data_IF_844287034549
#
_entry.id   IF_844287034549
#
_cell.length_a   1.000
_cell.length_b   1.000
_cell.length_c   1.000
_cell.angle_alpha   90.00
_cell.angle_beta   90.00
_cell.angle_gamma   90.00
#
_symmetry.space_group_name_H-M   'P 1'
#
loop_
_entity.id
_entity.type
_entity.pdbx_description
1 polymer ?
#
# COMPACT_ATOMS: atom_id res chain seq x y z
N UNK A 1 4.80 21.48 -20.58
CA UNK A 1 4.26 19.73 -20.22
C UNK A 1 5.53 18.70 -20.05
N UNK A 2 6.77 18.93 -20.71
CA UNK A 2 8.24 18.07 -20.67
C UNK A 2 8.62 18.68 -18.92
N UNK A 3 8.52 19.96 -18.16
CA UNK A 3 8.98 19.97 -16.70
C UNK A 3 8.20 18.73 -16.09
N UNK A 4 6.34 18.44 -15.92
CA UNK A 4 6.12 17.55 -14.93
C UNK A 4 5.83 15.61 -15.51
N UNK A 5 6.70 15.34 -16.71
CA UNK A 5 7.13 14.35 -16.69
C UNK A 5 8.60 13.46 -16.06
N UNK A 6 9.35 14.34 -15.76
CA UNK A 6 10.51 14.10 -15.77
C UNK A 6 10.45 13.73 -13.44
N UNK A 7 9.86 14.69 -13.63
CA UNK A 7 9.55 14.90 -11.48
C UNK A 7 9.27 13.61 -11.34
N UNK A 8 7.75 13.14 -11.78
CA UNK A 8 7.07 12.04 -11.84
C UNK A 8 7.69 10.74 -12.29
N UNK A 9 8.93 10.83 -13.23
CA UNK A 9 9.97 9.29 -13.11
C UNK A 9 10.89 8.96 -12.43
N UNK A 10 11.81 10.88 -11.69
CA UNK A 10 12.40 10.62 -10.62
C UNK A 10 11.84 10.40 -9.58
N UNK A 11 10.00 10.68 -9.01
CA UNK A 11 9.70 9.98 -7.77
C UNK A 11 8.99 8.68 -7.59
N UNK A 12 8.77 8.20 -9.35
CA UNK A 12 8.80 7.04 -9.06
C UNK A 12 10.18 6.13 -8.66
N UNK A 13 11.30 6.53 -9.54
CA UNK A 13 12.48 5.83 -9.37
C UNK A 13 13.01 6.06 -8.19
N UNK A 14 12.93 7.00 -7.57
CA UNK A 14 13.79 7.23 -6.35
C UNK A 14 12.51 6.06 -5.00
N UNK A 15 11.47 6.77 -5.69
CA UNK A 15 10.37 5.78 -4.13
C UNK A 15 10.28 4.27 -4.58
N UNK A 16 10.78 3.89 -5.87
CA UNK A 16 10.70 2.36 -5.91
C UNK A 16 11.92 1.69 -5.22
N UNK A 17 13.06 2.39 -5.68
CA UNK A 17 14.37 1.98 -4.98
C UNK A 17 14.45 2.13 -3.84
N UNK A 18 13.70 3.39 -2.80
CA UNK A 18 13.22 3.52 -1.48
C UNK A 18 12.90 2.23 -1.20
N UNK A 19 12.09 1.80 -1.65
CA UNK A 19 11.33 0.63 -1.10
C UNK A 19 11.54 -1.15 -1.50
N UNK A 20 12.71 -1.02 -2.52
CA UNK A 20 13.44 -2.57 -3.06
C UNK A 20 14.44 -2.71 -2.30
N UNK A 21 15.24 -1.23 -1.89
CA UNK A 21 16.40 -1.29 -0.55
C UNK A 21 15.49 -1.84 0.88
N UNK A 22 14.35 -0.88 1.12
CA UNK A 22 13.96 -1.46 2.93
C UNK A 22 13.19 -3.05 2.30
N UNK A 23 12.70 -3.29 1.05
CA UNK A 23 12.36 -4.99 1.13
C UNK A 23 13.45 -6.14 0.83
N UNK A 24 14.02 -5.27 0.30
CA UNK A 24 15.96 -6.37 0.27
C UNK A 24 16.35 -6.06 2.18
N UNK A 25 16.16 -5.73 2.55
CA UNK A 25 16.95 -6.00 3.79
C UNK A 25 15.84 -6.38 4.48
N UNK A 26 14.94 -6.08 4.66
CA UNK A 26 13.90 -6.82 5.36
C UNK A 26 13.49 -8.62 5.03
N UNK A 27 13.80 -8.78 4.00
CA UNK A 27 13.88 -10.00 3.42
C UNK A 27 15.33 -10.57 3.86
N UNK A 28 16.18 -10.13 3.95
CA UNK A 28 17.75 -10.78 4.23
C UNK A 28 17.28 -10.70 5.46
N UNK A 29 16.84 -9.95 6.68
CA UNK A 29 16.82 -9.90 7.67
C UNK A 29 15.82 -11.33 8.06
N UNK A 30 14.94 -11.39 7.07
CA UNK A 30 13.80 -12.55 7.44
C UNK A 30 14.50 -13.89 7.55
N UNK A 31 15.24 -14.41 6.68
CA UNK A 31 16.19 -15.40 6.15
C UNK A 31 17.50 -15.52 7.23
N UNK A 32 18.17 -14.33 7.78
CA UNK A 32 19.12 -14.33 8.27
C UNK A 32 18.82 -15.12 9.61
N UNK A 33 17.69 -13.86 10.39
CA UNK A 33 17.32 -14.92 11.39
C UNK A 33 16.08 -15.95 11.59
N UNK A 34 15.83 -16.19 10.93
CA UNK A 34 14.33 -17.68 10.26
C UNK A 34 13.51 -17.29 11.82
N UNK A 35 12.91 -15.93 11.65
CA UNK A 35 12.27 -15.81 13.33
C UNK A 35 10.42 -16.87 13.36
N UNK A 36 10.38 -17.30 14.45
CA UNK A 36 9.22 -17.62 14.82
C UNK A 36 8.02 -17.28 14.14
N UNK A 37 7.04 -17.56 13.96
CA UNK A 37 5.64 -17.47 13.49
C UNK A 37 5.34 -16.05 14.42
N UNK A 38 5.19 -16.37 15.57
CA UNK A 38 5.09 -15.49 17.05
C UNK A 38 5.77 -14.47 17.11
N UNK A 39 7.37 -14.52 16.73
CA UNK A 39 8.42 -13.47 16.40
C UNK A 39 7.74 -12.65 15.59
N UNK A 40 7.43 -13.44 14.53
CA UNK A 40 7.14 -12.14 13.08
C UNK A 40 5.63 -11.66 13.06
N UNK A 41 4.92 -12.14 14.14
CA UNK A 41 3.50 -11.25 14.64
C UNK A 41 3.91 -10.05 15.33
N UNK A 42 4.64 -10.00 16.44
CA UNK A 42 5.38 -9.22 17.32
C UNK A 42 5.81 -8.28 16.13
N UNK A 43 6.80 -8.77 15.56
CA UNK A 43 7.64 -7.57 14.55
C UNK A 43 6.04 -7.14 13.55
N UNK A 44 5.50 -7.64 13.14
CA UNK A 44 4.31 -7.83 12.11
C UNK A 44 3.29 -6.33 12.91
N UNK A 45 3.17 -6.83 14.15
CA UNK A 45 2.47 -5.58 15.05
C UNK A 45 3.27 -4.22 15.66
N UNK A 46 4.60 -4.77 15.78
CA UNK A 46 5.39 -3.45 16.01
C UNK A 46 5.47 -2.44 14.71
N UNK A 47 5.37 -2.77 13.59
CA UNK A 47 5.54 -2.45 12.57
C UNK A 47 4.23 -1.57 11.85
N UNK A 48 3.05 -2.12 12.10
CA UNK A 48 1.37 -1.76 12.16
C UNK A 48 1.85 -0.51 13.38
N UNK A 49 1.91 -0.55 14.21
CA UNK A 49 1.85 0.12 15.43
C UNK A 49 2.82 1.91 14.93
N UNK A 50 4.17 1.40 14.47
CA UNK A 50 4.66 2.77 13.97
C UNK A 50 3.96 3.06 12.38
N UNK A 51 3.50 2.10 11.45
CA UNK A 51 2.86 2.61 10.50
C UNK A 51 2.08 3.41 11.20
N UNK A 52 1.29 3.13 11.43
CA UNK A 52 0.04 3.99 12.35
C UNK A 52 0.54 5.56 13.26
N UNK A 53 1.16 4.97 13.65
CA UNK A 53 1.95 6.64 14.42
C UNK A 53 2.56 7.38 13.16
N UNK A 54 3.49 6.74 12.71
CA UNK A 54 3.89 7.76 11.12
C UNK A 54 2.73 8.30 10.09
N UNK A 55 1.49 7.13 10.30
CA UNK A 55 0.18 7.75 9.66
C UNK A 55 -0.70 9.13 9.92
N UNK A 56 -0.45 8.91 11.55
CA UNK A 56 -1.13 9.59 12.46
C UNK A 56 -0.41 11.54 12.32
N UNK A 57 0.60 10.71 11.96
CA UNK A 57 2.14 12.16 11.97
C UNK A 57 1.87 12.96 11.06
N UNK A 58 1.50 11.98 9.83
CA UNK A 58 1.66 12.49 8.07
C UNK A 58 -0.02 13.40 7.51
N UNK A 59 -0.84 12.74 8.55
CA UNK A 59 -1.97 13.57 8.73
C UNK A 59 -2.23 14.77 9.57
N UNK A 60 -1.23 15.01 10.48
CA UNK A 60 -1.66 16.54 12.05
C UNK A 60 -1.74 17.77 10.71
N UNK A 61 -0.98 17.67 9.61
CA UNK A 61 -0.83 19.11 9.00
C UNK A 61 -1.66 18.92 7.75
N UNK A 62 -3.10 19.62 7.82
CA UNK A 62 -3.38 19.16 6.34
C UNK A 62 -2.83 19.79 5.28
N UNK A 63 -2.52 18.64 4.23
CA UNK A 63 -2.16 19.10 2.88
C UNK A 63 -3.29 19.31 2.08
N UNK A 64 -4.20 20.21 0.92
CA UNK A 64 -4.89 20.62 -0.04
C UNK A 64 -4.26 19.65 -0.97
N UNK A 65 -5.67 18.86 -1.03
CA UNK A 65 -5.54 17.83 -1.75
C UNK A 65 -6.70 18.16 -2.98
N UNK A 66 -6.52 18.62 -3.89
CA UNK A 66 -8.13 19.25 -5.11
C UNK A 66 -8.48 17.92 -5.37
N UNK A 67 -9.84 18.01 -5.29
CA UNK A 67 -10.86 17.41 -5.56
C UNK A 67 -10.09 16.82 -7.54
N UNK A 68 -10.29 16.07 -7.51
CA UNK A 68 -10.46 15.17 -8.60
C UNK A 68 -11.48 15.55 -9.94
N UNK A 69 -10.75 16.65 -10.57
CA UNK A 69 -11.80 17.25 -11.57
C UNK A 69 -11.52 16.48 -12.98
N UNK A 70 -11.31 16.30 -13.03
CA UNK A 70 -10.24 15.14 -14.30
C UNK A 70 -11.43 14.03 -14.87
N UNK A 71 -11.61 13.75 -15.96
CA UNK A 71 -12.14 11.74 -16.18
C UNK A 71 -10.85 11.49 -16.44
N UNK A 72 -10.70 10.62 -16.13
CA UNK A 72 -9.54 9.37 -16.26
C UNK A 72 -9.50 8.60 -17.78
N UNK A 73 -8.91 8.79 -18.92
CA UNK A 73 -8.92 8.75 -19.81
C UNK A 73 -9.29 6.91 -19.84
N UNK A 74 -9.71 5.84 -20.93
CA UNK A 74 -9.48 4.83 -21.00
C UNK A 74 -8.71 3.96 -21.34
N UNK A 75 -7.33 4.71 -21.71
CA UNK A 75 -6.36 4.15 -21.77
C UNK A 75 -5.41 4.56 -20.63
N UNK A 76 -5.88 5.22 -20.04
CA UNK A 76 -4.94 5.45 -18.25
C UNK A 76 -5.25 4.39 -17.58
N UNK A 77 -6.97 3.74 -17.75
CA UNK A 77 -7.70 2.45 -16.95
C UNK A 77 -7.05 1.30 -17.49
N UNK A 78 -6.73 1.10 -18.96
CA UNK A 78 -6.38 -0.02 -19.60
C UNK A 78 -4.70 -0.02 -19.02
N UNK A 79 -3.67 1.20 -19.03
CA UNK A 79 -2.44 0.93 -18.79
C UNK A 79 -2.03 0.15 -17.30
N UNK A 80 -2.77 1.16 -16.31
CA UNK A 80 -3.50 0.93 -14.94
C UNK A 80 -3.53 -1.02 -14.88
N UNK A 81 -4.48 -1.09 -15.45
CA UNK A 81 -5.01 -2.59 -15.00
C UNK A 81 -4.00 -3.64 -15.56
N UNK A 82 -3.01 -3.18 -16.95
CA UNK A 82 -2.04 -4.54 -17.47
C UNK A 82 -0.97 -4.51 -16.44
N UNK A 83 -0.79 -2.86 -15.76
CA UNK A 83 0.63 -2.32 -15.06
C UNK A 83 0.40 -3.28 -13.45
N UNK A 84 -0.79 -3.18 -13.33
CA UNK A 84 -1.11 -4.09 -12.08
C UNK A 84 -1.05 -5.83 -12.35
N UNK A 85 -1.77 -5.96 -13.28
CA UNK A 85 -1.52 -7.70 -13.62
C UNK A 85 -0.27 -7.98 -13.64
N UNK A 86 0.60 -7.28 -14.14
CA UNK A 86 1.79 -8.10 -14.45
C UNK A 86 2.86 -7.60 -13.10
N UNK A 87 2.42 -6.83 -12.69
CA UNK A 87 2.87 -6.47 -11.11
C UNK A 87 2.40 -7.94 -10.26
N UNK A 88 1.49 -7.97 -10.01
CA UNK A 88 0.55 -9.22 -9.48
C UNK A 88 1.15 -10.46 -9.96
N UNK A 89 1.14 -10.36 -11.28
CA UNK A 89 1.73 -11.91 -11.94
C UNK A 89 2.94 -12.36 -11.11
N UNK A 90 3.84 -11.37 -11.38
CA UNK A 90 5.55 -11.31 -10.55
C UNK A 90 5.30 -11.96 -8.71
N UNK A 91 4.40 -11.16 -8.87
CA UNK A 91 4.09 -11.03 -6.89
C UNK A 91 3.87 -13.03 -7.42
N UNK A 92 2.89 -13.25 -7.74
CA UNK A 92 2.30 -14.41 -7.81
C UNK A 92 3.55 -15.71 -8.16
N UNK A 93 4.02 -15.36 -9.12
CA UNK A 93 5.65 -15.75 -9.66
C UNK A 93 6.61 -16.28 -8.44
N UNK A 94 6.45 -15.68 -7.50
CA UNK A 94 7.94 -15.19 -6.58
C UNK A 94 7.31 -16.13 -5.15
N UNK A 95 6.00 -16.25 -5.10
CA UNK A 95 5.33 -16.72 -4.31
C UNK A 95 5.82 -18.37 -4.27
N UNK A 96 5.40 -18.95 -5.31
CA UNK A 96 5.48 -19.73 -6.04
C UNK A 96 6.93 -20.67 -5.77
N UNK A 97 8.18 -19.60 -6.29
CA UNK A 97 9.17 -20.14 -6.40
C UNK A 97 10.21 -19.93 -4.81
N UNK A 98 9.37 -20.03 -3.67
CA UNK A 98 9.43 -20.05 -2.65
C UNK A 98 10.40 -18.89 -1.62
N UNK A 99 9.49 -17.59 -2.33
CA UNK A 99 10.16 -16.18 -1.90
C UNK A 99 8.78 -15.80 -1.57
N UNK A 100 8.22 -15.81 -0.54
CA UNK A 100 6.66 -15.40 -0.22
C UNK A 100 6.67 -14.28 0.34
N UNK A 101 7.78 -13.51 0.90
CA UNK A 101 8.30 -12.53 1.44
C UNK A 101 8.49 -11.46 0.18
N UNK A 102 9.31 -11.60 -0.79
CA UNK A 102 9.28 -11.19 -1.61
C UNK A 102 8.28 -10.86 -2.61
N UNK A 103 7.39 -12.11 -2.92
CA UNK A 103 6.12 -12.33 -2.99
C UNK A 103 4.90 -10.98 -2.95
N UNK A 104 4.86 -10.97 -1.72
CA UNK A 104 4.22 -9.80 -0.39
C UNK A 104 4.51 -7.99 -0.92
N UNK A 105 5.98 -8.35 -0.90
CA UNK A 105 6.49 -6.60 -1.13
C UNK A 105 6.49 -6.60 -2.58
N UNK A 106 6.43 -7.09 -3.69
CA UNK A 106 6.25 -6.73 -4.98
C UNK A 106 4.66 -6.01 -5.35
N UNK A 107 3.68 -6.96 -4.31
CA UNK A 107 2.29 -6.43 -4.31
C UNK A 107 2.31 -5.82 -3.69
N UNK A 108 2.50 -4.75 -3.13
CA UNK A 108 2.03 -3.88 -1.96
C UNK A 108 2.62 -2.46 -2.60
N UNK A 109 4.04 -2.10 -3.15
CA UNK A 109 4.12 -0.83 -3.55
C UNK A 109 4.15 -0.61 -4.81
N UNK A 110 4.96 -1.67 -5.91
CA UNK A 110 5.15 -1.66 -7.71
C UNK A 110 3.35 -2.20 -7.78
N UNK A 111 2.39 -2.90 -7.18
CA UNK A 111 1.41 -2.76 -7.88
C UNK A 111 0.26 -2.07 -7.17
N UNK A 112 0.00 -1.48 -6.17
CA UNK A 112 -0.77 -0.71 -5.53
C UNK A 112 -0.35 0.65 -5.74
N UNK A 113 0.69 1.11 -5.13
CA UNK A 113 0.92 2.54 -4.69
C UNK A 113 1.54 3.19 -6.16
N UNK A 114 2.25 2.56 -7.13
CA UNK A 114 3.29 3.18 -7.98
C UNK A 114 1.89 3.17 -9.16
N UNK A 115 0.85 2.17 -9.50
CA UNK A 115 0.14 2.23 -10.39
C UNK A 115 -1.44 2.95 -10.19
N UNK A 116 -1.21 3.56 -8.85
CA UNK A 116 -2.58 4.41 -8.08
C UNK A 116 -1.98 5.98 -8.09
N UNK A 117 -0.65 6.25 -8.23
CA UNK A 117 0.04 7.76 -8.02
C UNK A 117 0.99 7.75 -9.60
N UNK A 118 0.90 7.31 -10.27
CA UNK A 118 1.16 7.34 -11.29
C UNK A 118 -0.41 7.93 -12.52
N UNK A 119 -0.78 6.99 -12.00
CA UNK A 119 -2.36 7.46 -12.99
C UNK A 119 -3.02 8.52 -12.23
N UNK A 120 -3.41 8.90 -11.04
CA UNK A 120 -3.78 10.20 -10.39
C UNK A 120 -2.53 11.21 -10.93
N UNK A 121 -1.31 10.45 -10.82
CA UNK A 121 -0.79 11.88 -11.40
C UNK A 121 -1.13 12.72 -12.43
N UNK A 122 -1.16 11.72 -14.06
CA UNK A 122 -1.33 11.51 -15.01
C UNK A 122 -2.58 12.28 -15.13
N UNK A 123 -3.66 11.77 -14.69
CA UNK A 123 -4.87 12.13 -14.93
C UNK A 123 -5.03 13.52 -14.05
N UNK A 124 -5.04 13.54 -13.06
CA UNK A 124 -5.59 14.63 -11.76
C UNK A 124 -4.39 15.57 -11.56
N UNK A 125 -2.83 15.52 -12.08
CA UNK A 125 -1.80 16.25 -11.90
C UNK A 125 -0.97 15.99 -10.65
N UNK A 126 0.13 16.41 -10.53
CA UNK A 126 1.09 16.25 -9.25
C UNK A 126 0.03 16.54 -7.50
N UNK A 127 -0.11 17.54 -7.79
CA UNK A 127 -1.25 18.18 -6.47
C UNK A 127 -1.90 16.50 -5.91
N UNK A 128 -2.76 16.31 -6.32
CA UNK A 128 -3.96 15.25 -6.24
C UNK A 128 -3.06 13.81 -5.30
N UNK A 129 -2.10 13.14 -5.67
CA UNK A 129 -1.62 12.19 -5.51
C UNK A 129 -0.38 12.77 -3.88
N UNK A 130 -0.04 13.89 -4.21
CA UNK A 130 0.93 14.44 -3.16
C UNK A 130 0.16 14.69 -1.88
N UNK A 131 -1.36 15.31 -1.56
CA UNK A 131 -1.73 16.08 -0.87
C UNK A 131 -2.55 14.78 -0.34
N UNK A 132 -2.90 13.75 -1.32
CA UNK A 132 -3.35 12.50 -0.31
C UNK A 132 -2.43 11.47 0.20
N UNK A 133 -1.55 11.64 0.17
CA UNK A 133 -0.19 10.80 0.80
C UNK A 133 -0.52 10.26 2.16
N UNK A 134 -1.18 11.30 3.24
CA UNK A 134 -1.64 11.37 4.29
C UNK A 134 -2.74 10.30 4.45
N UNK A 135 -3.62 11.02 3.85
CA UNK A 135 -5.02 10.08 4.35
C UNK A 135 -4.82 8.35 3.58
N UNK A 136 -3.86 8.06 2.62
CA UNK A 136 -3.37 7.04 1.55
C UNK A 136 -2.53 5.76 2.38
N UNK A 137 -1.54 6.88 3.22
CA UNK A 137 -0.66 6.12 4.73
C UNK A 137 -2.13 5.00 5.85
N UNK A 138 -2.83 6.37 5.97
CA UNK A 138 -3.46 5.94 7.02
C UNK A 138 -4.83 4.34 6.42
N UNK A 139 -5.38 4.91 4.79
CA UNK A 139 -5.78 4.10 4.48
C UNK A 139 -5.25 2.08 4.35
N UNK A 140 -3.56 2.45 4.05
CA UNK A 140 -2.86 1.34 4.13
C UNK A 140 -2.05 0.49 5.26
N UNK A 141 -3.21 1.03 6.35
CA UNK A 141 -2.80 0.28 7.84
C UNK A 141 -4.15 -0.72 7.52
N UNK A 142 -5.09 -0.73 6.95
CA UNK A 142 -6.12 -2.28 6.68
C UNK A 142 -5.19 -3.00 6.40
N UNK A 143 -4.11 -3.23 5.12
CA UNK A 143 -3.58 -4.08 4.90
C UNK A 143 -2.68 -4.76 5.72
N UNK A 144 -1.83 -3.60 6.14
CA UNK A 144 -1.28 -4.56 7.76
C UNK A 144 -1.88 -5.30 9.00
N UNK A 145 -3.34 -4.55 8.67
CA UNK A 145 -4.16 -5.26 9.95
C UNK A 145 -4.98 -6.76 9.34
N UNK A 146 -5.28 -7.29 8.16
CA UNK A 146 -5.27 -7.65 7.07
C UNK A 146 -4.38 -8.80 7.42
N UNK A 147 -2.73 -8.57 6.75
CA UNK A 147 -1.93 -9.88 7.22
C UNK A 147 -1.93 -10.52 8.89
N UNK A 148 -1.96 -9.28 9.69
CA UNK A 148 -1.87 -9.96 10.90
C UNK A 148 -3.02 -10.86 11.29
N UNK A 149 -4.65 -10.73 10.79
CA UNK A 149 -5.72 -10.91 10.88
C UNK A 149 -5.30 -12.71 10.43
N UNK A 150 -4.87 -12.56 8.96
CA UNK A 150 -4.67 -13.63 7.64
C UNK A 150 -3.96 -14.82 8.37
N UNK A 151 -2.96 -14.39 9.51
CA UNK A 151 -2.14 -15.34 10.18
C UNK A 151 -3.06 -16.32 11.04
N UNK A 152 -3.80 -15.70 11.91
CA UNK A 152 -4.62 -16.57 12.09
C UNK A 152 -5.74 -17.32 11.89
N UNK A 153 -6.66 -16.70 10.68
CA UNK A 153 -7.62 -16.97 9.69
C UNK A 153 -7.38 -18.48 8.64
N UNK A 154 -6.55 -17.82 8.52
CA UNK A 154 -6.66 -18.70 6.95
C UNK A 154 -6.08 -20.21 7.48
N UNK A 155 -5.33 -20.93 8.88
CA UNK A 155 -5.19 -22.09 9.31
C UNK A 155 -6.55 -22.32 9.70
N UNK A 156 -7.68 -21.70 9.97
CA UNK A 156 -8.90 -21.88 11.17
C UNK A 156 -9.80 -22.19 10.12
N UNK A 157 -10.17 -21.05 8.81
CA UNK A 157 -10.96 -21.70 7.93
C UNK A 157 -11.07 -21.63 6.80
N UNK A 158 -11.57 -21.88 5.99
CA UNK A 158 -11.99 -22.25 4.59
C UNK A 158 -10.87 -20.34 3.44
N UNK A 159 -9.96 -20.68 2.57
CA UNK A 159 -9.25 -20.15 1.95
C UNK A 159 -10.38 -18.64 1.94
N UNK A 160 -11.35 -18.73 1.12
CA UNK A 160 -12.37 -17.93 0.71
C UNK A 160 -12.79 -16.86 1.98
N UNK A 161 -13.57 -17.76 2.81
CA UNK A 161 -13.78 -17.42 4.05
C UNK A 161 -13.34 -16.36 5.29
N UNK A 162 -11.65 -17.37 5.06
CA UNK A 162 -10.81 -16.52 5.39
C UNK A 162 -10.30 -15.45 4.89
N UNK A 163 -10.03 -14.93 3.76
CA UNK A 163 -10.25 -13.73 2.83
C UNK A 163 -11.44 -12.94 3.53
N UNK A 164 -12.77 -12.72 2.98
CA UNK A 164 -13.88 -11.91 3.08
C UNK A 164 -13.71 -11.76 4.63
N UNK A 165 -13.70 -12.31 5.29
CA UNK A 165 -13.43 -11.89 7.09
C UNK A 165 -12.29 -11.23 7.45
N UNK A 166 -10.99 -11.88 6.69
CA UNK A 166 -10.31 -10.57 7.34
C UNK A 166 -10.01 -9.13 6.56
N UNK A 167 -10.69 -9.58 4.96
CA UNK A 167 -10.87 -8.03 4.26
C UNK A 167 -12.03 -7.33 5.26
N UNK A 168 -12.99 -7.57 5.69
CA UNK A 168 -14.37 -6.82 6.36
C UNK A 168 -13.81 -6.47 7.30
N UNK A 169 -12.95 -7.29 8.66
CA UNK A 169 -12.74 -6.73 9.57
C UNK A 169 -11.70 -5.74 9.72
N UNK A 170 -10.29 -6.00 8.82
CA UNK A 170 -9.46 -5.03 8.29
C UNK A 170 -10.52 -3.72 7.71
N UNK A 171 -11.50 -3.17 7.07
CA UNK A 171 -11.92 -2.29 6.53
C UNK A 171 -13.13 -1.80 7.44
N UNK A 172 -13.60 -2.57 8.69
CA UNK A 172 -14.55 -1.96 9.37
C UNK A 172 -13.69 -0.86 10.75
N UNK A 173 -12.50 -1.85 11.47
CA UNK A 173 -11.38 -1.54 12.10
C UNK A 173 -10.76 -0.71 11.79
N UNK A 174 -10.21 -0.28 10.40
CA UNK A 174 -9.12 0.84 10.45
C UNK A 174 -9.70 1.82 9.04
N UNK A 175 -10.15 1.49 8.04
CA UNK A 175 -10.75 2.26 7.06
C UNK A 175 -11.47 3.05 6.98
N UNK A 176 -12.54 2.46 8.22
CA UNK A 176 -13.81 3.28 8.11
C UNK A 176 -13.68 4.39 9.55
N UNK A 177 -12.94 3.92 10.46
CA UNK A 177 -12.24 4.87 11.11
C UNK A 177 -11.84 6.02 10.95
N UNK A 178 -10.64 5.36 9.96
CA UNK A 178 -9.87 6.75 9.51
C UNK A 178 -10.23 7.53 8.77
N UNK A 179 -11.52 7.21 7.85
CA UNK A 179 -12.55 8.06 6.96
C UNK A 179 -13.29 8.90 8.10
N UNK A 180 -14.07 8.48 8.93
CA UNK A 180 -14.82 9.29 9.63
C UNK A 180 -13.57 10.25 10.31
N UNK A 181 -12.42 9.74 11.01
CA UNK A 181 -11.66 10.65 11.57
C UNK A 181 -11.05 12.06 10.61
N UNK A 182 -11.01 11.38 8.86
CA UNK A 182 -10.67 12.42 7.97
C UNK A 182 -11.51 13.44 7.99
N UNK A 183 -12.92 13.23 7.69
CA UNK A 183 -13.51 13.60 7.42
C UNK A 183 -14.36 14.48 8.21
N UNK A 184 -14.25 14.69 9.53
CA UNK A 184 -14.19 15.51 10.35
C UNK A 184 -13.72 16.77 10.77
N UNK A 185 -12.43 16.58 9.76
CA UNK A 185 -11.52 17.94 9.88
C UNK A 185 -11.60 18.82 8.53
N UNK A 186 -12.00 19.89 8.59
CA UNK A 186 -12.21 20.75 7.45
C UNK A 186 -11.18 20.66 6.22
N UNK A 187 -12.04 20.10 5.26
CA UNK A 187 -11.23 20.17 4.04
C UNK A 187 -11.00 21.69 3.60
N UNK A 188 -10.01 22.53 3.87
CA UNK A 188 -10.00 23.58 3.14
C UNK A 188 -9.54 23.68 1.52
#
# INVERSE_FOLDING_TARGET
MLTHRHLLAWTVLISLGAWFAAAFLVSAAHERFAPTVDTSLWIGGAAAAAGLSLAIAANRVPHPAPAGRRRVGPLVLAARGVAAGLAIGVAVALSRSGLPIASSMAAVFPAIFTTIMVATWLSQGAKVPTGAVGPMMLGTLSVSAYALLASWAFPAMHVAAAAAFCWIVATVTVSVPGFLWLRRRPLL
#
